data_IF_654487547424
#
_entry.id   IF_654487547424
#
_cell.length_a   1.000
_cell.length_b   1.000
_cell.length_c   1.000
_cell.angle_alpha   90.00
_cell.angle_beta   90.00
_cell.angle_gamma   90.00
#
_symmetry.space_group_name_H-M   'P 1'
#
loop_
_entity.id
_entity.type
_entity.pdbx_description
1 polymer ?
#
# COMPACT_ATOMS: atom_id res chain seq x y z
N UNK A 1 -24.08 12.37 16.16
CA UNK A 1 -23.30 11.08 16.08
C UNK A 1 -22.56 11.14 14.85
N UNK A 2 -21.76 10.89 15.36
CA UNK A 2 -20.21 10.73 13.79
C UNK A 2 -20.63 10.57 12.34
N UNK A 3 -21.42 9.50 12.10
CA UNK A 3 -21.87 8.81 10.86
C UNK A 3 -22.85 8.63 10.62
N UNK A 4 -24.05 10.05 10.83
CA UNK A 4 -26.00 9.74 10.64
C UNK A 4 -25.78 10.23 9.57
N UNK A 5 -25.46 11.24 8.77
CA UNK A 5 -25.25 11.24 7.00
C UNK A 5 -24.82 10.36 6.41
N UNK A 6 -24.06 9.36 7.00
CA UNK A 6 -23.89 8.19 5.98
C UNK A 6 -24.94 6.99 6.37
N UNK A 7 -25.53 7.06 7.12
CA UNK A 7 -26.82 6.09 8.22
C UNK A 7 -28.35 6.59 7.41
N UNK A 8 -28.28 7.91 6.90
CA UNK A 8 -29.36 8.66 6.51
C UNK A 8 -28.82 8.11 4.20
N UNK A 9 -27.95 7.23 4.10
CA UNK A 9 -27.98 7.62 2.66
C UNK A 9 -28.79 6.09 2.58
N UNK A 10 -29.49 5.96 1.88
CA UNK A 10 -30.13 4.65 1.26
C UNK A 10 -28.95 3.52 1.27
N UNK A 11 -28.41 3.09 0.29
CA UNK A 11 -27.59 2.27 0.29
C UNK A 11 -26.24 1.61 1.24
N UNK A 12 -26.33 2.65 2.36
CA UNK A 12 -25.17 2.35 3.34
C UNK A 12 -26.72 2.00 4.73
N UNK A 13 -27.15 2.97 4.98
CA UNK A 13 -28.44 2.88 6.36
C UNK A 13 -27.53 2.19 7.61
N UNK A 14 -28.24 2.47 8.50
CA UNK A 14 -27.52 1.67 9.58
C UNK A 14 -27.05 0.40 9.89
N UNK A 15 -27.61 -0.53 9.31
CA UNK A 15 -26.65 -1.86 8.80
C UNK A 15 -25.61 -1.86 8.27
N UNK A 16 -25.83 -1.03 7.08
CA UNK A 16 -24.33 -0.94 6.77
C UNK A 16 -23.07 -0.30 7.20
N UNK A 17 -23.65 0.50 8.54
CA UNK A 17 -22.79 1.22 9.12
C UNK A 17 -21.79 0.39 10.16
N UNK A 18 -23.24 -0.18 10.49
CA UNK A 18 -22.68 -1.45 11.42
C UNK A 18 -21.48 -2.42 10.71
N UNK A 19 -21.83 -2.80 9.86
CA UNK A 19 -21.02 -3.65 8.88
C UNK A 19 -19.72 -3.14 8.37
N UNK A 20 -19.75 -1.93 8.23
CA UNK A 20 -18.09 -1.29 8.33
C UNK A 20 -17.57 -0.92 9.63
N UNK A 21 -18.50 -1.27 10.59
CA UNK A 21 -17.62 -0.40 12.21
C UNK A 21 -17.18 -2.17 12.32
N UNK A 22 -17.70 -3.76 11.88
CA UNK A 22 -17.29 -4.77 12.27
C UNK A 22 -15.88 -5.23 11.25
N UNK A 23 -15.59 -4.50 10.16
CA UNK A 23 -15.20 -4.70 9.84
C UNK A 23 -13.76 -4.79 9.43
N UNK A 24 -12.40 -5.06 8.94
CA UNK A 24 -11.24 -5.23 9.01
C UNK A 24 -10.55 -5.16 7.53
N UNK A 25 -9.94 -4.18 7.21
CA UNK A 25 -9.30 -3.63 5.93
C UNK A 25 -7.84 -3.98 6.14
N UNK A 26 -7.05 -3.76 5.28
CA UNK A 26 -5.51 -3.45 4.64
C UNK A 26 -5.40 -3.05 3.41
N UNK A 27 -4.35 -2.14 4.11
CA UNK A 27 -3.80 -0.62 3.05
C UNK A 27 -2.53 -1.06 3.06
N UNK A 28 -2.10 -1.69 1.49
CA UNK A 28 -0.52 -1.75 1.40
C UNK A 28 -0.10 -0.50 0.75
N UNK A 29 0.54 -0.07 0.67
CA UNK A 29 1.41 1.32 0.40
C UNK A 29 0.35 2.65 1.22
N UNK A 30 1.04 3.33 1.68
CA UNK A 30 0.73 4.81 2.34
C UNK A 30 1.54 5.83 1.43
N UNK A 31 1.17 5.83 0.02
CA UNK A 31 1.16 6.38 -0.60
C UNK A 31 0.60 7.57 -0.90
N UNK A 32 0.48 7.70 -2.45
CA UNK A 32 -0.53 9.06 -3.12
C UNK A 32 -1.96 8.60 -2.97
N UNK A 33 -2.43 7.07 -3.25
CA UNK A 33 -3.95 6.38 -3.01
C UNK A 33 -3.90 6.21 -1.72
N UNK A 34 -2.97 5.25 -1.16
CA UNK A 34 -3.32 4.79 0.07
C UNK A 34 -3.30 6.04 1.29
N UNK A 35 -3.00 6.91 1.30
CA UNK A 35 -3.08 8.58 2.21
C UNK A 35 -4.50 8.11 2.24
N UNK A 36 -5.06 9.01 0.85
CA UNK A 36 -6.53 9.14 0.27
C UNK A 36 -7.44 8.27 1.02
N UNK A 37 -7.11 7.17 0.28
CA UNK A 37 -7.91 5.80 0.60
C UNK A 37 -8.07 5.85 2.34
N UNK A 38 -6.83 5.74 3.23
CA UNK A 38 -7.14 5.55 4.57
C UNK A 38 -7.51 6.77 4.83
N UNK A 39 -7.77 8.14 4.54
CA UNK A 39 -8.52 9.18 5.38
C UNK A 39 -10.11 8.85 5.35
N UNK A 40 -10.58 8.58 3.82
CA UNK A 40 -11.88 8.15 3.54
C UNK A 40 -12.44 7.03 4.41
N UNK A 41 -11.52 5.86 4.06
CA UNK A 41 -12.45 5.00 5.38
C UNK A 41 -12.38 5.00 6.52
N UNK A 42 -11.27 5.73 7.47
CA UNK A 42 -11.31 6.12 8.48
C UNK A 42 -12.47 6.58 8.94
N UNK A 43 -13.00 7.90 8.26
CA UNK A 43 -14.33 8.93 8.26
C UNK A 43 -15.44 8.10 8.02
N UNK A 44 -15.32 6.88 7.30
CA UNK A 44 -16.52 6.27 7.28
C UNK A 44 -16.47 5.52 8.41
N UNK A 45 -15.69 5.30 9.00
CA UNK A 45 -15.52 4.31 9.83
C UNK A 45 -15.72 2.97 10.23
N UNK A 46 -14.85 2.47 9.66
CA UNK A 46 -14.35 0.81 9.14
C UNK A 46 -13.59 0.68 10.38
N UNK A 47 -13.85 -0.07 11.08
CA UNK A 47 -13.67 -0.49 12.78
C UNK A 47 -12.20 -0.43 12.96
N UNK A 48 -11.34 -1.74 11.89
CA UNK A 48 -10.30 -1.52 12.22
C UNK A 48 -9.57 -1.45 10.72
N UNK A 49 -8.65 -0.64 10.35
CA UNK A 49 -7.46 -0.57 9.67
C UNK A 49 -5.85 -0.77 10.06
N UNK A 50 -5.08 -2.59 8.99
CA UNK A 50 -4.63 -2.16 8.79
C UNK A 50 -3.28 -1.65 7.99
N UNK A 51 -2.32 -0.64 7.93
CA UNK A 51 -1.59 -0.01 7.16
C UNK A 51 -0.09 -0.88 7.15
N UNK A 52 -0.02 -1.19 5.93
CA UNK A 52 1.56 -1.71 5.62
C UNK A 52 2.41 -0.68 4.84
N UNK A 53 3.86 0.12 5.16
CA UNK A 53 4.31 0.84 4.25
C UNK A 53 5.65 0.68 4.65
N UNK A 54 6.48 0.53 3.89
CA UNK A 54 8.14 0.20 4.10
C UNK A 54 9.07 2.02 4.06
N UNK A 55 8.44 2.90 3.79
CA UNK A 55 9.07 3.97 3.59
C UNK A 55 8.99 4.91 4.32
N UNK A 56 9.65 6.06 3.75
CA UNK A 56 9.57 7.22 4.90
C UNK A 56 9.29 8.76 4.36
N UNK A 57 8.81 9.73 4.84
CA UNK A 57 8.48 10.36 4.18
C UNK A 57 9.82 11.25 3.26
N UNK A 58 9.37 12.00 2.22
CA UNK A 58 10.14 12.72 1.66
C UNK A 58 9.48 14.10 1.07
N UNK A 59 10.19 15.06 1.04
CA UNK A 59 9.93 17.14 0.34
C UNK A 59 9.08 16.22 -1.25
N UNK A 60 8.86 15.49 -1.86
CA UNK A 60 8.84 14.94 -3.39
C UNK A 60 7.81 14.50 -3.20
N UNK A 61 7.36 13.90 -1.98
CA UNK A 61 5.95 12.72 -1.63
C UNK A 61 4.64 14.28 -1.31
N UNK A 62 5.05 15.24 -0.76
CA UNK A 62 4.05 16.23 -0.26
C UNK A 62 3.38 16.70 -1.47
N UNK A 63 3.16 16.92 -2.47
CA UNK A 63 2.48 17.46 -3.32
C UNK A 63 1.46 16.21 -3.89
N UNK A 64 1.34 15.50 -3.27
CA UNK A 64 0.22 14.27 -3.92
C UNK A 64 -0.09 12.60 -2.36
N UNK A 65 0.35 13.18 -1.67
CA UNK A 65 0.36 12.48 -0.21
C UNK A 65 -0.21 13.22 0.73
N UNK A 66 -1.75 13.95 0.31
CA UNK A 66 -2.41 14.70 1.56
C UNK A 66 -2.51 14.41 2.53
N UNK A 67 -2.10 13.53 3.43
CA UNK A 67 -1.81 13.27 4.93
C UNK A 67 -0.54 13.74 5.54
N UNK A 68 0.39 14.00 4.85
CA UNK A 68 1.52 13.93 5.46
C UNK A 68 1.87 16.01 5.18
N UNK A 69 2.41 16.26 6.22
CA UNK A 69 3.19 17.80 6.06
C UNK A 69 4.59 17.86 6.19
N UNK A 70 5.39 19.18 6.25
CA UNK A 70 7.02 19.40 6.05
C UNK A 70 7.77 18.92 7.30
N UNK A 71 6.59 18.63 8.97
CA UNK A 71 7.14 18.44 9.57
C UNK A 71 7.35 17.12 9.96
N UNK A 72 6.45 16.02 8.99
CA UNK A 72 6.81 14.48 9.24
C UNK A 72 7.76 13.68 8.58
N UNK A 73 8.80 15.03 7.18
CA UNK A 73 9.48 14.47 6.41
C UNK A 73 10.45 13.61 7.52
N UNK A 74 11.44 12.52 6.76
CA UNK A 74 12.05 11.77 7.65
C UNK A 74 11.77 10.66 8.21
N UNK A 75 10.08 10.81 8.72
CA UNK A 75 9.20 10.10 9.47
C UNK A 75 8.78 8.82 8.86
N UNK A 76 9.18 7.41 9.50
CA UNK A 76 7.88 6.30 8.30
C UNK A 76 6.29 6.71 8.33
N UNK A 77 6.08 6.71 6.75
CA UNK A 77 4.87 7.07 6.57
C UNK A 77 3.56 6.38 7.33
N UNK A 78 4.16 4.60 7.37
CA UNK A 78 2.72 4.04 8.63
C UNK A 78 2.58 4.38 9.59
N UNK A 79 3.28 4.98 10.24
CA UNK A 79 3.48 5.49 11.99
C UNK A 79 2.99 6.51 11.83
N UNK A 80 3.42 7.74 11.05
CA UNK A 80 2.78 9.22 10.92
C UNK A 80 1.34 8.64 10.44
N UNK A 81 1.22 7.88 9.31
CA UNK A 81 -0.56 7.50 9.15
C UNK A 81 -1.05 7.26 10.27
N UNK A 82 -0.74 6.48 11.45
CA UNK A 82 -1.42 5.88 11.80
C UNK A 82 -2.00 7.27 13.15
N UNK A 83 -0.74 7.87 13.81
CA UNK A 83 -1.01 9.43 14.75
C UNK A 83 -2.00 10.14 13.76
N UNK A 84 -1.78 10.84 12.67
CA UNK A 84 -2.85 11.15 12.15
C UNK A 84 -4.29 10.95 11.69
N UNK A 85 -4.58 9.29 11.36
CA UNK A 85 -5.65 8.88 11.76
C UNK A 85 -6.42 9.03 13.11
N UNK A 86 -5.32 8.46 14.55
CA UNK A 86 -6.18 9.15 16.01
C UNK A 86 -6.81 9.72 15.89
N UNK A 87 -6.06 10.90 15.11
CA UNK A 87 -6.48 12.23 15.75
C UNK A 87 -7.45 12.48 14.85
N UNK A 88 -8.01 12.15 13.72
CA UNK A 88 -9.15 12.46 13.20
C UNK A 88 -10.37 11.67 13.20
N UNK A 89 -10.14 10.04 13.71
CA UNK A 89 -11.03 9.41 13.88
C UNK A 89 -11.07 8.10 15.37
N UNK A 90 -10.64 8.82 16.47
CA UNK A 90 -10.47 7.91 17.66
C UNK A 90 -11.42 6.72 18.15
N UNK A 91 -12.50 6.81 17.03
CA UNK A 91 -13.25 5.67 17.49
C UNK A 91 -12.99 4.25 16.49
N UNK A 92 -11.82 4.29 16.03
CA UNK A 92 -11.70 3.43 15.12
C UNK A 92 -10.33 2.57 15.31
N UNK A 93 -9.88 1.25 15.33
CA UNK A 93 -8.75 0.84 15.60
C UNK A 93 -7.45 1.06 14.10
N UNK A 94 -6.31 1.54 14.21
CA UNK A 94 -5.79 1.74 13.37
C UNK A 94 -4.05 0.54 13.53
N UNK A 95 -3.93 -0.37 13.05
CA UNK A 95 -2.66 -1.01 13.35
C UNK A 95 -1.40 -0.80 12.08
N UNK A 96 -0.29 -0.55 12.32
CA UNK A 96 0.45 -0.37 11.65
C UNK A 96 1.70 -1.18 11.29
N UNK A 97 2.24 -0.93 10.43
CA UNK A 97 3.47 -1.89 10.28
C UNK A 97 4.61 -1.51 9.27
N UNK A 98 5.70 -0.97 9.48
CA UNK A 98 6.54 -0.37 8.91
C UNK A 98 7.74 -1.58 8.30
N UNK A 99 7.28 -1.95 7.13
CA UNK A 99 7.79 -3.44 6.31
C UNK A 99 7.22 -3.16 5.13
N UNK A 100 8.29 -4.02 4.23
CA UNK A 100 8.30 -4.69 3.18
C UNK A 100 7.28 -5.68 3.05
N UNK A 101 6.24 -5.58 2.38
CA UNK A 101 5.34 -6.78 2.20
C UNK A 101 5.69 -7.99 1.37
N UNK A 102 6.13 -9.23 1.89
CA UNK A 102 6.26 -10.35 1.41
C UNK A 102 5.93 -11.94 1.58
N UNK A 103 6.68 -12.38 1.30
CA UNK A 103 5.78 -14.17 1.64
C UNK A 103 5.85 -14.53 2.97
N UNK A 104 7.21 -13.72 3.56
CA UNK A 104 7.34 -14.73 4.93
C UNK A 104 6.42 -13.91 6.07
N UNK A 105 6.11 -12.57 5.73
CA UNK A 105 4.55 -11.80 6.43
C UNK A 105 3.41 -11.54 5.88
N UNK A 106 3.44 -12.36 5.33
CA UNK A 106 2.11 -12.33 4.13
C UNK A 106 1.06 -12.76 5.30
N UNK A 107 0.72 -12.68 6.15
CA UNK A 107 -0.45 -13.33 6.95
C UNK A 107 -0.68 -11.88 7.80
N UNK A 108 0.27 -10.83 7.54
CA UNK A 108 -0.32 -9.55 7.98
C UNK A 108 -1.86 -9.40 6.90
N UNK A 109 -1.80 -9.92 5.71
CA UNK A 109 -3.53 -9.73 4.65
C UNK A 109 -4.12 -9.96 5.44
N UNK A 110 -4.46 -10.78 6.48
CA UNK A 110 -5.86 -11.13 7.19
C UNK A 110 -6.83 -10.14 7.72
N UNK A 111 -7.76 -9.75 6.49
CA UNK A 111 -9.07 -8.80 6.59
C UNK A 111 -9.89 -9.69 6.04
N UNK A 112 -11.07 -8.36 5.91
CA UNK A 112 -12.41 -9.02 5.12
C UNK A 112 -12.00 -8.40 3.66
N UNK A 113 -10.90 -7.14 3.17
CA UNK A 113 -10.99 -6.41 1.86
C UNK A 113 -9.73 -6.20 2.34
N UNK A 114 -8.52 -6.06 0.81
CA UNK A 114 -7.01 -5.83 0.74
C UNK A 114 -7.48 -4.44 0.12
N UNK A 115 -6.67 -3.19 0.01
CA UNK A 115 -6.61 -2.26 -0.65
C UNK A 115 -5.00 -2.36 -1.23
N UNK A 116 -5.43 -2.53 -2.49
CA UNK A 116 -3.63 -2.35 -3.19
C UNK A 116 -3.43 -1.25 -3.68
N UNK A 117 -2.87 -0.10 -3.23
CA UNK A 117 -2.42 1.26 -3.14
C UNK A 117 -0.52 1.70 -3.63
N UNK A 118 0.07 0.40 -3.87
CA UNK A 118 1.39 -0.04 -4.31
C UNK A 118 1.63 0.63 -5.47
N UNK A 119 2.83 0.85 -6.11
CA UNK A 119 3.42 1.29 -7.27
C UNK A 119 4.02 -0.57 -7.22
N UNK A 120 4.33 -0.95 -7.18
CA UNK A 120 5.18 -2.12 -6.93
C UNK A 120 4.61 -3.51 -7.72
N UNK A 121 4.77 -3.72 -8.58
CA UNK A 121 4.12 -4.96 -9.20
C UNK A 121 4.45 -6.40 -9.00
N UNK A 122 5.19 -6.59 -7.88
CA UNK A 122 5.21 -7.77 -7.28
C UNK A 122 4.85 -8.04 -5.98
N UNK A 123 4.13 -7.46 -5.71
CA UNK A 123 3.32 -6.91 -4.16
C UNK A 123 2.09 -7.19 -4.94
N UNK A 124 1.36 -6.91 -6.03
CA UNK A 124 0.47 -7.18 -6.61
C UNK A 124 0.21 -8.72 -6.74
N UNK A 125 1.45 -9.41 -7.32
CA UNK A 125 1.30 -10.41 -8.03
C UNK A 125 0.94 -11.00 -6.50
N UNK A 126 1.55 -10.84 -5.73
CA UNK A 126 1.84 -11.41 -3.99
C UNK A 126 0.62 -11.43 -3.09
N UNK A 127 -0.05 -10.17 -3.36
CA UNK A 127 -1.54 -10.36 -2.51
C UNK A 127 -2.63 -10.84 -3.55
N UNK A 128 -2.38 -11.06 -4.98
CA UNK A 128 -3.47 -12.17 -6.20
C UNK A 128 -3.22 -13.24 -5.48
N UNK A 129 -1.98 -14.16 -5.38
CA UNK A 129 -2.03 -15.18 -4.69
C UNK A 129 -2.54 -15.35 -3.54
N UNK A 130 -2.22 -14.61 -2.73
CA UNK A 130 -3.09 -14.70 -1.37
C UNK A 130 -4.24 -14.28 -1.30
N UNK A 131 -4.64 -13.23 -2.16
CA UNK A 131 -6.19 -13.46 -2.16
C UNK A 131 -6.89 -14.36 -2.49
N UNK A 132 -6.51 -15.21 -3.76
CA UNK A 132 -7.30 -16.57 -4.34
C UNK A 132 -6.94 -17.29 -3.45
N UNK A 133 -5.94 -17.61 -2.37
CA UNK A 133 -5.74 -18.86 -1.79
C UNK A 133 -6.91 -18.85 -0.72
N UNK A 134 -7.02 -17.39 -0.19
CA UNK A 134 -7.80 -17.53 1.09
C UNK A 134 -9.11 -17.05 0.78
N UNK A 135 -9.59 -17.06 -0.58
CA UNK A 135 -10.67 -16.24 -0.64
C UNK A 135 -11.33 -14.85 -0.33
N UNK A 136 -9.91 -13.98 -0.11
CA UNK A 136 -10.23 -12.55 0.30
C UNK A 136 -10.48 -11.26 -0.62
N UNK A 137 -11.48 -10.81 -0.91
CA UNK A 137 -11.14 -9.90 -2.18
C UNK A 137 -10.68 -8.73 -1.87
N UNK A 138 -9.95 -8.34 -2.90
CA UNK A 138 -9.00 -7.17 -3.63
C UNK A 138 -8.97 -6.01 -4.13
N UNK A 139 -9.07 -4.97 -3.97
CA UNK A 139 -9.27 -3.60 -4.86
C UNK A 139 -7.85 -3.33 -5.84
N UNK A 140 -7.53 -3.89 -6.41
CA UNK A 140 -6.23 -3.10 -7.53
C UNK A 140 -6.80 -1.68 -8.16
N UNK A 141 -5.84 -1.11 -7.87
CA UNK A 141 -5.66 0.35 -8.36
C UNK A 141 -4.15 0.47 -8.75
N UNK A 142 -3.89 1.56 -9.74
CA UNK A 142 -2.64 2.06 -10.03
C UNK A 142 -2.93 3.63 -11.06
N UNK A 143 -1.96 4.62 -10.89
CA UNK A 143 -2.43 6.10 -11.30
C UNK A 143 -0.51 5.89 -11.90
N UNK A 144 -0.57 6.31 -13.06
CA UNK A 144 0.64 7.23 -13.59
C UNK A 144 -0.09 8.46 -14.71
N UNK A 145 1.01 9.40 -14.64
CA UNK A 145 0.66 11.04 -15.36
C UNK A 145 -0.87 11.45 -14.74
N UNK A 146 -1.77 11.58 -15.55
CA UNK A 146 -3.56 11.76 -15.35
C UNK A 146 -4.22 10.74 -15.52
N UNK A 147 -3.54 9.42 -15.70
CA UNK A 147 -4.47 8.24 -15.92
C UNK A 147 -4.47 7.05 -14.45
N UNK A 148 -5.49 6.10 -14.62
CA UNK A 148 -5.53 5.60 -13.33
C UNK A 148 -6.70 4.56 -13.71
N UNK A 149 -6.05 3.42 -13.33
CA UNK A 149 -6.82 2.07 -13.11
C UNK A 149 -7.47 1.22 -11.89
N UNK A 150 -8.53 0.74 -12.10
CA UNK A 150 -8.84 -0.15 -10.81
C UNK A 150 -9.91 -0.75 -11.46
N UNK A 151 -9.69 -2.29 -10.25
CA UNK A 151 -10.17 -3.03 -10.87
C UNK A 151 -10.51 -3.82 -9.19
N UNK A 152 -12.57 -3.92 -9.21
CA UNK A 152 -12.33 -5.06 -7.49
C UNK A 152 -12.13 -6.42 -8.01
N UNK A 153 -11.49 -6.92 -7.31
CA UNK A 153 -10.33 -8.59 -7.60
C UNK A 153 -11.46 -9.84 -6.65
N UNK A 154 -12.55 -10.29 -6.86
CA UNK A 154 -13.27 -11.46 -6.08
C UNK A 154 -13.27 -12.66 -6.28
N UNK A 155 -13.96 -13.60 -5.89
CA UNK A 155 -14.59 -14.83 -6.24
C UNK A 155 -15.16 -15.04 -7.49
N UNK A 156 -16.44 -13.76 -8.21
CA UNK A 156 -16.60 -13.65 -9.12
C UNK A 156 -16.02 -12.41 -10.20
N UNK A 157 -14.99 -12.36 -10.33
CA UNK A 157 -14.30 -11.96 -11.30
C UNK A 157 -12.84 -12.58 -11.81
N UNK A 158 -12.69 -11.95 -12.57
CA UNK A 158 -11.19 -12.39 -12.82
C UNK A 158 -9.90 -11.66 -12.57
N UNK A 159 -8.80 -12.57 -11.77
CA UNK A 159 -7.94 -12.53 -10.97
C UNK A 159 -7.01 -11.44 -11.43
N UNK A 160 -6.02 -11.19 -11.22
CA UNK A 160 -5.10 -9.99 -11.44
C UNK A 160 -3.93 -10.57 -12.76
N UNK A 161 -3.69 -12.06 -12.50
CA UNK A 161 -2.97 -12.56 -13.75
C UNK A 161 -4.06 -12.95 -14.78
N UNK A 162 -5.11 -12.75 -14.75
CA UNK A 162 -6.17 -12.86 -15.68
C UNK A 162 -5.40 -11.23 -16.74
N UNK A 163 -5.48 -10.26 -16.17
CA UNK A 163 -5.45 -9.40 -16.59
C UNK A 163 -4.03 -8.63 -17.16
N UNK A 164 -2.69 -9.00 -16.00
CA UNK A 164 -1.58 -8.29 -16.56
C UNK A 164 -0.39 -10.07 -16.77
N UNK A 165 0.08 -10.12 -17.47
CA UNK A 165 1.40 -10.68 -17.40
C UNK A 165 2.58 -9.99 -16.74
N UNK A 166 3.50 -10.86 -16.50
CA UNK A 166 4.23 -10.68 -15.54
C UNK A 166 5.19 -9.65 -16.58
N UNK A 167 6.05 -8.52 -15.65
CA UNK A 167 6.21 -7.89 -16.80
C UNK A 167 7.80 -8.09 -17.28
N UNK A 168 7.86 -8.43 -18.40
CA UNK A 168 9.77 -8.95 -18.89
C UNK A 168 10.72 -7.42 -18.89
N UNK A 169 10.57 -6.14 -18.97
CA UNK A 169 10.90 -5.20 -18.96
C UNK A 169 10.44 -4.32 -17.84
N UNK A 170 11.24 -3.53 -17.12
CA UNK A 170 10.63 -2.50 -15.92
C UNK A 170 9.90 -1.47 -16.40
N UNK A 171 8.55 -1.32 -15.66
CA UNK A 171 7.52 -1.01 -16.34
C UNK A 171 7.85 0.78 -15.70
N UNK A 172 7.04 1.83 -16.25
CA UNK A 172 7.51 2.83 -15.92
C UNK A 172 6.78 3.07 -14.81
N UNK A 173 7.18 4.06 -13.91
CA UNK A 173 6.88 4.53 -12.44
C UNK A 173 6.11 6.00 -12.22
N UNK A 174 5.78 6.51 -11.40
CA UNK A 174 5.25 7.63 -11.10
C UNK A 174 6.56 8.80 -11.35
N UNK A 175 7.68 8.10 -10.75
CA UNK A 175 8.75 8.84 -11.02
C UNK A 175 9.81 9.01 -12.10
N UNK A 176 9.40 7.80 -13.35
CA UNK A 176 9.74 8.34 -14.38
C UNK A 176 8.94 9.05 -15.45
N UNK A 177 6.89 9.18 -14.99
CA UNK A 177 6.86 9.47 -15.79
C UNK A 177 6.19 10.47 -15.19
N UNK A 178 6.10 11.06 -14.27
CA UNK A 178 5.44 12.26 -13.67
C UNK A 178 3.58 11.41 -13.44
N UNK A 179 3.11 12.73 -12.00
CA UNK A 179 1.73 12.35 -11.97
C UNK A 179 1.12 13.72 -11.58
N UNK A 180 0.38 14.18 -12.37
CA UNK A 180 -0.86 14.88 -11.36
C UNK A 180 -1.45 14.58 -10.08
N UNK A 181 -1.18 15.50 -9.49
CA UNK A 181 -1.88 15.03 -7.66
C UNK A 181 -3.19 15.15 -7.78
N UNK A 182 -4.23 15.15 -8.51
CA UNK A 182 -5.47 15.15 -8.72
C UNK A 182 -5.94 14.22 -9.30
N UNK A 183 -4.93 12.77 -9.47
CA UNK A 183 -4.96 11.94 -10.30
C UNK A 183 -5.04 10.74 -9.22
N UNK A 184 -4.32 10.24 -8.55
CA UNK A 184 -4.69 9.50 -7.12
C UNK A 184 -5.47 10.00 -5.91
N UNK A 185 -5.82 11.49 -6.37
CA UNK A 185 -7.38 11.42 -5.26
C UNK A 185 -8.58 10.73 -5.55
N UNK A 186 -8.28 11.40 -7.00
CA UNK A 186 -10.41 10.76 -7.42
C UNK A 186 -9.93 9.46 -7.21
N UNK A 187 -8.93 8.86 -7.85
CA UNK A 187 -9.07 6.81 -8.14
C UNK A 187 -9.17 6.61 -6.72
N UNK A 188 -8.53 7.12 -5.73
CA UNK A 188 -8.47 6.98 -4.50
C UNK A 188 -9.81 6.98 -3.67
N UNK A 189 -10.67 8.12 -4.42
CA UNK A 189 -11.95 7.95 -3.76
C UNK A 189 -12.91 7.07 -4.34
N UNK A 190 -12.87 6.92 -5.92
CA UNK A 190 -13.12 5.47 -6.54
C UNK A 190 -12.84 4.69 -5.51
N UNK A 191 -11.66 3.65 -4.82
CA UNK A 191 -11.45 2.95 -4.69
C UNK A 191 -11.96 3.01 -3.02
N UNK A 192 -12.02 3.64 -2.34
CA UNK A 192 -12.67 3.57 -1.32
C UNK A 192 -14.39 3.11 -1.23
N UNK A 193 -15.05 4.06 -2.27
CA UNK A 193 -16.61 3.68 -3.02
C UNK A 193 -16.44 2.81 -2.89
N UNK A 194 -15.94 1.59 -4.03
CA UNK A 194 -16.06 -0.10 -3.78
C UNK A 194 -15.60 -0.54 -2.91
N UNK A 195 -14.83 -0.28 -1.99
CA UNK A 195 -14.29 -0.59 -0.52
C UNK A 195 -15.72 -0.62 0.44
N UNK A 196 -16.43 0.27 0.32
CA UNK A 196 -17.49 0.62 0.99
C UNK A 196 -18.68 -0.37 0.55
N UNK A 197 -19.09 -0.74 -0.90
CA UNK A 197 -19.70 -1.59 -1.11
C UNK A 197 -19.97 -2.71 -1.37
N UNK A 198 -18.36 -3.21 -1.18
CA UNK A 198 -17.90 -4.76 -1.53
C UNK A 198 -18.62 -4.91 0.71
N UNK A 199 -18.23 -4.07 1.26
CA UNK A 199 -17.55 -4.22 2.91
C UNK A 199 -19.24 -4.10 3.47
N UNK A 200 -20.60 -3.39 2.82
CA UNK A 200 -21.43 -3.12 3.45
C UNK A 200 -22.55 -4.28 2.75
N UNK A 201 -21.57 -5.43 1.75
CA UNK A 201 -22.35 -6.30 0.59
C UNK A 201 -23.31 -5.97 -0.33
N UNK A 202 -23.06 -3.96 -0.93
CA UNK A 202 -23.81 -4.00 -2.02
C UNK A 202 -23.36 -4.01 -3.22
N UNK A 203 -23.93 -4.13 -4.66
CA UNK A 203 -23.27 -4.46 -5.78
C UNK A 203 -22.16 -3.35 -5.64
N UNK A 204 -21.12 -4.10 -6.57
CA UNK A 204 -19.84 -3.57 -7.03
C UNK A 204 -19.45 -3.50 -8.61
N UNK A 205 -18.65 -2.73 -9.15
CA UNK A 205 -18.08 -2.97 -10.54
C UNK A 205 -17.20 -3.99 -10.49
N UNK A 206 -17.43 -5.02 -11.54
CA UNK A 206 -16.67 -6.42 -11.90
C UNK A 206 -16.05 -5.92 -12.89
N UNK A 207 -15.91 -4.83 -14.21
CA UNK A 207 -15.09 -4.30 -15.20
C UNK A 207 -13.87 -4.01 -14.49
N UNK A 208 -12.66 -3.74 -15.36
CA UNK A 208 -11.35 -2.92 -15.02
C UNK A 208 -12.30 -1.47 -15.80
N UNK A 209 -11.73 -1.08 -14.88
CA UNK A 209 -11.66 0.81 -15.20
C UNK A 209 -10.96 1.65 -15.18
N UNK A 210 -10.47 2.21 -16.71
CA UNK A 210 -10.04 3.12 -16.96
C UNK A 210 -10.25 4.48 -17.12
N UNK A 211 -9.59 5.12 -16.11
CA UNK A 211 -9.74 7.10 -16.08
C UNK A 211 -8.67 7.32 -16.68
N UNK A 212 -9.19 8.40 -17.70
CA UNK A 212 -7.91 9.45 -18.11
C UNK A 212 -9.01 10.99 -17.81
N UNK A 213 -8.52 11.38 -16.59
CA UNK A 213 -8.76 12.44 -15.35
C UNK A 213 -8.40 13.91 -16.23
N UNK A 214 -7.39 13.48 -17.72
CA UNK A 214 -7.27 15.09 -18.24
C UNK A 214 -7.96 15.56 -19.24
N UNK A 215 -8.54 14.09 -19.62
CA UNK A 215 -9.64 14.41 -20.80
C UNK A 215 -11.19 13.94 -20.13
N UNK A 216 -11.12 13.97 -18.87
CA UNK A 216 -12.33 13.34 -18.66
C UNK A 216 -13.02 12.42 -19.07
N UNK A 217 -12.44 11.36 -19.40
CA UNK A 217 -12.78 9.85 -19.71
C UNK A 217 -12.77 8.99 -19.21
N UNK A 218 -13.75 8.06 -19.16
CA UNK A 218 -13.65 6.78 -18.28
C UNK A 218 -14.28 5.86 -19.29
N UNK A 219 -13.19 4.40 -19.09
CA UNK A 219 -14.02 3.14 -20.37
C UNK A 219 -13.75 2.48 -19.52
N UNK A 220 -14.80 1.48 -19.80
CA UNK A 220 -15.22 -0.08 -19.14
C UNK A 220 -14.72 -0.96 -19.75
N UNK A 221 -13.88 -1.86 -19.00
CA UNK A 221 -12.84 -3.04 -20.23
C UNK A 221 -13.71 -4.26 -19.13
N UNK A 222 -14.25 -5.11 -20.32
CA UNK A 222 -14.86 -6.73 -19.41
C UNK A 222 -13.53 -7.54 -19.68
N UNK A 223 -13.21 -8.14 -18.51
CA UNK A 223 -12.06 -8.76 -18.49
C UNK A 223 -12.69 -10.45 -18.71
N UNK A 224 -12.15 -10.87 -19.44
CA UNK A 224 -12.38 -12.80 -19.08
C UNK A 224 -11.28 -13.85 -18.28
N UNK A 225 -11.71 -14.74 -17.56
CA UNK A 225 -10.29 -15.67 -17.36
C UNK A 225 -10.11 -16.25 -17.97
N UNK A 226 -8.20 -15.80 -18.28
CA UNK A 226 -7.51 -17.09 -19.01
C UNK A 226 -7.80 -18.43 -18.81
N UNK A 227 -7.24 -19.12 -19.69
CA UNK A 227 -7.75 -20.57 -19.88
C UNK A 227 -6.71 -21.27 -18.97
N UNK A 228 -5.32 -20.58 -19.18
CA UNK A 228 -4.03 -20.73 -18.28
C UNK A 228 -3.43 -20.06 -17.26
N UNK A 229 -4.22 -19.42 -16.39
CA UNK A 229 -4.18 -18.80 -15.31
C UNK A 229 -3.90 -19.34 -14.33
N UNK A 230 -2.11 -19.80 -13.86
CA UNK A 230 -1.86 -20.17 -13.03
C UNK A 230 -2.35 -19.83 -11.81
N UNK A 231 -2.46 -19.12 -11.48
CA UNK A 231 -2.96 -18.49 -10.01
C UNK A 231 -4.52 -19.02 -9.93
N UNK A 232 -5.55 -18.81 -10.93
CA UNK A 232 -6.51 -19.54 -10.64
C UNK A 232 -6.80 -21.17 -11.10
N UNK A 233 -5.84 -21.96 -11.21
CA UNK A 233 -5.50 -23.13 -11.06
C UNK A 233 -5.12 -23.88 -9.83
N UNK A 234 -4.56 -22.37 -8.52
CA UNK A 234 -4.50 -22.93 -7.63
C UNK A 234 -2.80 -22.68 -7.38
N UNK A 235 -2.35 -22.25 -8.66
CA UNK A 235 -0.64 -22.61 -8.52
C UNK A 235 -0.04 -20.65 -8.09
N UNK A 236 0.38 -21.27 -6.71
CA UNK A 236 0.96 -19.41 -5.80
C UNK A 236 2.30 -19.43 -5.88
N UNK A 237 2.70 -19.02 -6.84
CA UNK A 237 4.17 -18.74 -7.43
C UNK A 237 4.76 -17.77 -6.34
N UNK A 238 4.00 -16.57 -6.56
CA UNK A 238 4.49 -15.40 -5.31
C UNK A 238 4.21 -16.20 -4.16
N UNK A 239 3.29 -16.11 -3.31
CA UNK A 239 3.21 -17.05 -2.34
C UNK A 239 4.22 -17.81 -1.59
N UNK A 240 4.65 -18.82 -2.55
CA UNK A 240 5.39 -19.77 -2.30
C UNK A 240 7.28 -19.17 -2.38
N UNK A 241 7.25 -17.92 -2.38
CA UNK A 241 8.66 -17.10 -2.32
C UNK A 241 9.47 -17.87 -3.49
N UNK A 242 8.80 -18.55 -4.82
CA UNK A 242 9.44 -19.42 -5.74
C UNK A 242 9.70 -17.87 -6.52
N UNK A 243 9.33 -16.52 -6.43
CA UNK A 243 9.84 -15.03 -7.27
C UNK A 243 10.36 -14.43 -6.04
N UNK A 244 10.83 -14.43 -5.10
CA UNK A 244 11.16 -13.57 -4.29
C UNK A 244 12.56 -12.86 -4.42
N UNK A 245 13.10 -11.30 -4.32
CA UNK A 245 14.05 -10.75 -4.80
C UNK A 245 15.04 -10.46 -3.52
N UNK A 246 16.01 -10.78 -3.34
CA UNK A 246 16.78 -10.43 -2.19
C UNK A 246 17.43 -8.83 -2.30
N UNK A 247 17.32 -8.01 -3.32
CA UNK A 247 17.42 -6.58 -3.06
C UNK A 247 16.53 -5.71 -4.34
N UNK A 248 15.89 -4.85 -3.80
CA UNK A 248 14.63 -4.17 -4.17
C UNK A 248 15.47 -3.11 -4.37
N UNK A 249 15.58 -2.18 -5.67
CA UNK A 249 15.65 -0.74 -5.91
C UNK A 249 14.62 -0.53 -5.42
N UNK A 250 14.32 1.08 -4.83
CA UNK A 250 13.26 1.65 -4.60
C UNK A 250 12.77 2.80 -5.39
N UNK A 251 11.39 2.75 -5.79
CA UNK A 251 11.26 3.31 -6.73
C UNK A 251 11.64 4.78 -6.23
N UNK A 252 11.59 6.14 -6.92
CA UNK A 252 11.60 7.62 -6.61
C UNK A 252 12.95 8.12 -5.48
N UNK A 253 13.40 7.34 -5.34
CA UNK A 253 14.48 6.98 -4.34
C UNK A 253 15.96 6.99 -4.56
N UNK A 254 17.33 7.12 -4.87
CA UNK A 254 18.46 6.75 -5.05
C UNK A 254 19.07 6.36 -3.83
N UNK A 255 17.38 5.45 -3.47
CA UNK A 255 17.93 4.33 -2.11
C UNK A 255 17.59 2.69 -2.89
N UNK A 256 18.68 1.80 -2.34
CA UNK A 256 18.54 0.87 -2.33
C UNK A 256 18.19 -0.29 -0.63
N UNK A 257 17.07 -0.78 -0.93
CA UNK A 257 16.96 -1.65 0.26
C UNK A 257 17.97 -3.21 0.41
N UNK A 258 18.30 -2.89 1.70
CA UNK A 258 18.99 -4.37 2.11
C UNK A 258 18.47 -4.75 3.22
N UNK A 259 18.57 -6.35 3.70
CA UNK A 259 18.02 -7.29 4.59
C UNK A 259 19.64 -6.84 5.17
N UNK A 260 19.90 -6.67 6.44
CA UNK A 260 20.40 -7.11 7.65
C UNK A 260 19.94 -7.96 8.92
N UNK A 261 21.24 -9.11 9.16
CA UNK A 261 21.07 -9.97 9.86
C UNK A 261 20.26 -9.29 11.02
N UNK A 262 19.03 -9.80 11.53
CA UNK A 262 18.19 -9.77 12.91
C UNK A 262 19.00 -9.71 14.17
N UNK A 263 20.10 -10.54 14.13
CA UNK A 263 20.70 -10.98 15.49
C UNK A 263 21.32 -10.26 15.88
N UNK A 264 21.86 -8.96 15.43
CA UNK A 264 22.61 -7.98 16.17
C UNK A 264 21.52 -6.42 16.41
N UNK A 265 20.27 -6.88 15.75
CA UNK A 265 19.88 -5.22 15.40
C UNK A 265 19.36 -4.51 16.81
N UNK A 266 18.83 -5.12 17.97
CA UNK A 266 18.85 -4.50 18.74
C UNK A 266 19.93 -3.75 19.78
N UNK A 267 21.27 -4.29 19.60
CA UNK A 267 22.13 -3.45 19.97
C UNK A 267 22.61 -2.87 18.89
N UNK A 268 22.83 -2.64 18.20
CA UNK A 268 22.62 -1.92 17.19
C UNK A 268 21.89 -0.66 17.59
N UNK A 269 20.64 -0.89 17.61
CA UNK A 269 20.03 0.22 17.50
C UNK A 269 20.45 1.18 18.76
N UNK A 270 20.34 0.18 19.68
CA UNK A 270 20.75 0.94 21.42
C UNK A 270 21.96 1.35 21.52
N UNK A 271 23.51 0.87 20.76
CA UNK A 271 24.80 2.16 20.39
C UNK A 271 24.46 3.18 20.03
N UNK A 272 23.59 3.25 19.13
CA UNK A 272 23.55 4.18 17.75
C UNK A 272 22.53 5.12 18.58
N UNK A 273 21.53 4.58 19.08
CA UNK A 273 20.54 6.10 19.51
C UNK A 273 21.56 6.80 21.19
N UNK A 274 22.93 6.21 21.48
CA UNK A 274 23.48 6.56 22.35
C UNK A 274 24.41 7.70 21.78
N UNK A 275 24.20 7.72 20.59
CA UNK A 275 25.23 8.74 19.88
C UNK A 275 24.92 10.20 19.77
N UNK A 276 25.10 11.30 19.84
CA UNK A 276 25.02 12.30 19.78
C UNK A 276 24.91 12.70 18.63
N UNK A 277 23.49 13.87 17.94
CA UNK A 277 23.07 14.17 16.95
C UNK A 277 22.94 12.96 15.86
N UNK A 278 22.02 12.35 16.09
CA UNK A 278 21.07 11.06 15.05
C UNK A 278 19.82 11.04 15.71
N UNK A 279 18.59 11.67 14.60
CA UNK A 279 17.69 11.66 14.00
C UNK A 279 17.12 9.93 14.77
N UNK A 280 16.34 9.52 15.48
CA UNK A 280 15.56 8.23 15.91
C UNK A 280 13.78 8.60 16.05
N UNK A 281 13.40 7.41 16.05
CA UNK A 281 12.43 7.04 16.36
C UNK A 281 12.31 5.94 16.73
N UNK A 282 11.07 5.47 17.41
CA UNK A 282 10.83 4.13 17.98
C UNK A 282 10.68 2.90 16.95
N UNK A 283 11.21 3.34 15.61
CA UNK A 283 10.99 2.58 14.35
C UNK A 283 12.40 2.49 13.61
N UNK A 284 12.92 3.42 13.27
CA UNK A 284 14.30 3.45 12.73
C UNK A 284 15.11 5.15 13.44
N UNK A 285 16.19 4.58 13.11
CA UNK A 285 18.00 5.72 13.01
C UNK A 285 17.71 5.87 11.45
N UNK A 286 18.12 7.30 11.49
CA UNK A 286 18.27 8.12 10.43
C UNK A 286 19.67 8.60 10.45
N UNK A 287 20.46 8.46 9.53
CA UNK A 287 21.90 8.28 9.19
C UNK A 287 21.86 9.26 7.64
N UNK A 288 22.85 10.18 7.70
CA UNK A 288 23.03 10.78 6.28
C UNK A 288 22.44 9.77 4.95
N UNK A 289 23.46 9.38 5.03
CA UNK A 289 23.04 8.15 3.99
C UNK A 289 22.77 6.81 3.95
N UNK A 290 22.21 6.57 5.32
CA UNK A 290 21.27 5.62 5.16
C UNK A 290 19.98 5.59 6.39
N UNK A 291 19.65 4.96 6.66
CA UNK A 291 17.98 4.76 7.34
C UNK A 291 17.97 3.40 7.68
N UNK A 292 18.41 3.01 9.06
CA UNK A 292 18.18 1.46 9.43
C UNK A 292 16.78 1.30 10.39
N UNK A 293 16.26 0.32 10.10
CA UNK A 293 14.57 -0.29 10.63
C UNK A 293 14.76 -1.56 11.88
N UNK A 294 14.33 -0.99 12.73
CA UNK A 294 14.41 -1.97 13.64
C UNK A 294 13.89 -3.50 13.03
N UNK A 295 12.94 -3.50 11.83
CA UNK A 295 12.87 -4.75 11.39
C UNK A 295 14.39 -5.58 10.94
N UNK A 296 15.33 -5.04 10.66
CA UNK A 296 16.67 -5.59 10.23
C UNK A 296 16.89 -5.07 8.69
N UNK A 297 16.18 -4.43 8.07
CA UNK A 297 16.05 -3.07 6.89
C UNK A 297 16.71 -2.31 7.03
N UNK A 298 17.33 -2.19 6.30
CA UNK A 298 18.14 -0.30 5.48
C UNK A 298 17.78 -0.24 4.83
N UNK A 299 17.93 0.90 4.64
CA UNK A 299 17.76 2.06 3.15
C UNK A 299 19.16 2.87 3.04
N UNK A 300 19.86 2.42 2.18
CA UNK A 300 21.16 3.17 1.70
C UNK A 300 20.93 3.85 0.40
N UNK A 301 21.65 4.81 0.59
CA UNK A 301 21.42 5.95 -0.44
C UNK A 301 23.11 5.51 -1.19
N UNK A 302 22.58 5.17 -2.66
CA UNK A 302 23.90 4.79 -3.61
C UNK A 302 23.57 4.76 -4.70
N UNK A 303 24.30 5.35 -5.74
CA UNK A 303 24.13 5.54 -6.92
C UNK A 303 23.98 3.67 -7.70
N UNK A 304 24.71 3.23 -6.78
CA UNK A 304 24.92 1.35 -7.97
C UNK A 304 24.30 0.04 -6.73
N UNK A 305 23.84 -0.62 -7.28
CA UNK A 305 23.89 -1.84 -6.18
C UNK A 305 24.56 -2.07 -5.49
N UNK A 306 25.95 -2.11 -6.08
CA UNK A 306 27.28 -2.65 -5.44
C UNK A 306 27.64 -1.60 -4.21
N UNK A 307 27.31 -0.43 -4.68
CA UNK A 307 27.48 0.70 -3.67
C UNK A 307 26.79 0.37 -2.36
N UNK A 308 25.25 0.05 -2.54
CA UNK A 308 24.78 -0.15 -1.21
C UNK A 308 24.92 -1.11 -0.44
N UNK A 309 26.09 -2.21 -1.18
CA UNK A 309 26.47 -3.81 -0.17
C UNK A 309 27.70 -3.30 0.82
N UNK A 310 28.30 -1.77 0.11
CA UNK A 310 29.63 -1.51 0.82
C UNK A 310 29.11 -0.83 2.56
N UNK A 311 30.33 -1.28 3.36
CA UNK A 311 29.64 -0.39 4.75
C UNK A 311 30.09 0.91 4.59
N UNK A 312 29.29 1.96 5.35
CA UNK A 312 29.45 3.22 5.59
C UNK A 312 31.11 4.00 5.80
N UNK A 313 31.84 4.40 4.79
CA UNK A 313 32.58 4.89 5.15
C UNK A 313 33.07 5.63 6.42
N UNK A 314 33.82 5.24 7.39
CA UNK A 314 33.76 6.16 8.46
C UNK A 314 34.59 7.38 8.22
#
# INVERSE_FOLDING_TARGET
MRYNRQEILENIGKQGQELLRRSTIVIIGIGALGTIALDILARAGVGKIRIIDRDIIELNNLQRQSLFTEEDIAKPKALVAREKINIINSGIEVEYHVADLDYENINLLKSNLILDCTDNIYTRFLINDYSKKNNIPWIYASVIKSKGMTMNITNKTPCFSCIFDEPTEPLDTCDTAGIINTAPHALAAIQATEAIKILTKQDYSKDLIHYDLWNNEVTKIKIKNKKDCKTCKGIYNYLEGKKAKDTVKICGSCNFQVKINKENMQNIFDKLNNLNNIRSTDECIILEDMILFKSGRALVKAKTKEQSAKPPRT
#
